data_IF_852781775314
#
_entry.id   IF_852781775314
#
_cell.length_a   1.000
_cell.length_b   1.000
_cell.length_c   1.000
_cell.angle_alpha   90.00
_cell.angle_beta   90.00
_cell.angle_gamma   90.00
#
_symmetry.space_group_name_H-M   'P 1'
#
loop_
_entity.id
_entity.type
_entity.pdbx_description
1 polymer ?
#
# COMPACT_ATOMS: atom_id res chain seq x y z
N UNK A 1 10.77 17.13 4.68
CA UNK A 1 9.55 17.80 4.72
C UNK A 1 8.55 17.25 3.26
N UNK A 2 8.09 15.58 3.67
CA UNK A 2 7.58 15.43 2.34
C UNK A 2 6.08 15.14 2.54
N UNK A 3 5.58 14.91 4.44
CA UNK A 3 4.30 15.15 4.27
C UNK A 3 3.78 15.61 5.30
N UNK A 4 2.89 17.04 5.37
CA UNK A 4 2.07 17.22 6.24
C UNK A 4 1.16 16.14 6.86
N UNK A 5 1.25 16.33 8.56
CA UNK A 5 0.24 15.50 9.08
C UNK A 5 -0.87 15.08 8.53
N UNK A 6 -0.29 13.56 7.89
CA UNK A 6 -1.91 12.14 7.38
C UNK A 6 -2.45 11.96 8.12
N UNK A 7 -3.83 13.14 7.54
CA UNK A 7 -5.14 12.80 8.28
C UNK A 7 -5.60 11.24 7.84
N UNK A 8 -5.33 10.04 8.46
CA UNK A 8 -5.27 9.10 8.14
C UNK A 8 -6.86 8.15 7.85
N UNK A 9 -7.68 9.01 9.05
CA UNK A 9 -9.24 8.66 9.41
C UNK A 9 -9.79 9.29 8.57
N UNK A 10 -9.18 10.45 7.75
CA UNK A 10 -10.07 11.41 6.63
C UNK A 10 -9.96 10.16 5.61
N UNK A 11 -8.66 9.83 5.01
CA UNK A 11 -8.65 9.08 3.64
C UNK A 11 -9.25 7.34 3.53
N UNK A 12 -9.23 7.01 5.04
CA UNK A 12 -10.44 5.65 5.08
C UNK A 12 -11.30 6.23 5.17
N UNK A 13 -12.02 6.97 5.68
CA UNK A 13 -13.52 7.27 4.65
C UNK A 13 -13.87 7.81 3.37
N UNK A 14 -12.90 8.26 3.08
CA UNK A 14 -13.02 8.73 1.98
C UNK A 14 -12.91 7.25 0.64
N UNK A 15 -11.83 6.37 1.08
CA UNK A 15 -11.29 4.94 0.20
C UNK A 15 -12.91 4.33 0.49
N UNK A 16 -13.35 4.23 2.18
CA UNK A 16 -14.85 3.46 2.12
C UNK A 16 -15.86 3.89 1.65
N UNK A 17 -15.43 5.27 1.01
CA UNK A 17 -16.62 6.11 0.56
C UNK A 17 -16.81 5.34 -1.06
N UNK A 18 -15.66 5.33 -1.89
CA UNK A 18 -15.38 4.61 -2.83
C UNK A 18 -15.81 3.28 -3.27
N UNK A 19 -15.80 2.60 -1.92
CA UNK A 19 -15.76 1.13 -1.74
C UNK A 19 -17.42 1.10 -2.08
N UNK A 20 -18.05 1.27 -1.22
CA UNK A 20 -19.17 2.03 -0.93
C UNK A 20 -20.35 2.14 -2.13
N UNK A 21 -19.70 3.19 -3.03
CA UNK A 21 -20.14 3.54 -4.30
C UNK A 21 -20.34 2.44 -5.71
N UNK A 22 -18.84 1.58 -5.45
CA UNK A 22 -18.68 0.30 -6.02
C UNK A 22 -19.78 -0.73 -5.86
N UNK A 23 -19.82 -1.01 -4.41
CA UNK A 23 -20.90 -1.69 -4.32
C UNK A 23 -22.19 -1.47 -4.43
N UNK A 24 -22.73 -0.34 -4.46
CA UNK A 24 -23.95 0.24 -5.04
C UNK A 24 -24.37 -0.42 -6.61
N UNK A 25 -23.24 -0.20 -7.48
CA UNK A 25 -23.41 0.30 -8.90
C UNK A 25 -23.27 -1.36 -8.85
N UNK A 26 -22.15 -2.20 -8.73
CA UNK A 26 -22.76 -3.48 -8.76
C UNK A 26 -23.95 -4.17 -8.42
N UNK A 27 -24.35 -3.37 -7.04
CA UNK A 27 -25.93 -4.26 -6.78
C UNK A 27 -26.64 -3.80 -7.75
N UNK A 28 -27.25 -2.26 -8.12
CA UNK A 28 -28.19 -2.35 -9.22
C UNK A 28 -27.75 -3.05 -10.46
N UNK A 29 -26.27 -3.32 -10.91
CA UNK A 29 -26.34 -3.48 -12.32
C UNK A 29 -26.31 -5.30 -12.60
N UNK A 30 -27.14 -5.19 -13.73
CA UNK A 30 -26.61 -6.84 -14.11
C UNK A 30 -25.14 -7.44 -14.67
N UNK A 31 -24.46 -8.66 -14.02
CA UNK A 31 -23.09 -8.91 -14.49
C UNK A 31 -23.58 -10.25 -14.73
N UNK A 32 -22.53 -10.99 -15.44
CA UNK A 32 -22.84 -12.13 -15.66
C UNK A 32 -21.29 -12.62 -14.13
N UNK A 33 -21.85 -13.73 -13.99
CA UNK A 33 -21.10 -14.62 -13.08
C UNK A 33 -19.39 -14.94 -13.02
N UNK A 34 -19.19 -14.98 -14.32
CA UNK A 34 -17.86 -14.73 -14.53
C UNK A 34 -16.94 -13.44 -14.53
N UNK A 35 -17.95 -12.50 -14.61
CA UNK A 35 -17.37 -11.30 -15.02
C UNK A 35 -17.05 -10.53 -13.54
N UNK A 36 -17.65 -11.22 -12.41
CA UNK A 36 -17.82 -10.21 -11.74
C UNK A 36 -15.96 -10.31 -10.94
N UNK A 37 -15.47 -11.24 -11.03
CA UNK A 37 -14.03 -11.55 -10.05
C UNK A 37 -12.78 -10.46 -11.03
N UNK A 38 -12.64 -10.96 -12.35
CA UNK A 38 -12.00 -9.57 -13.52
C UNK A 38 -12.74 -8.23 -12.97
N UNK A 39 -13.56 -8.20 -12.80
CA UNK A 39 -14.07 -6.40 -12.32
C UNK A 39 -13.53 -6.26 -11.54
N UNK A 40 -13.60 -6.82 -10.05
CA UNK A 40 -12.96 -6.33 -8.97
C UNK A 40 -11.26 -5.83 -9.02
N UNK A 41 -11.06 -6.80 -9.85
CA UNK A 41 -9.34 -6.84 -10.27
C UNK A 41 -9.08 -5.37 -11.08
N UNK A 42 -9.91 -5.03 -12.29
CA UNK A 42 -9.85 -4.69 -13.06
C UNK A 42 -10.49 -2.94 -13.27
N UNK A 43 -11.02 -2.81 -12.21
CA UNK A 43 -12.18 -1.39 -11.76
C UNK A 43 -11.90 -1.01 -10.55
N UNK A 44 -12.05 -1.77 -9.77
CA UNK A 44 -12.39 -1.70 -8.63
C UNK A 44 -10.92 -1.48 -7.38
N UNK A 45 -10.32 -2.18 -7.88
CA UNK A 45 -8.40 -2.44 -7.38
C UNK A 45 -8.16 -1.08 -8.01
N UNK A 46 -7.96 -0.74 -9.24
CA UNK A 46 -7.29 0.22 -9.77
C UNK A 46 -8.16 1.28 -8.84
N UNK A 47 -9.30 1.38 -9.15
CA UNK A 47 -9.95 3.36 -8.46
C UNK A 47 -9.14 3.20 -6.62
N UNK A 48 -8.59 2.32 -5.85
CA UNK A 48 -8.15 1.82 -4.81
C UNK A 48 -6.44 2.65 -5.04
N UNK A 49 -6.34 2.06 -6.43
CA UNK A 49 -4.54 1.96 -6.82
C UNK A 49 -4.14 3.18 -6.49
N UNK A 50 -4.26 4.11 -7.07
CA UNK A 50 -3.81 5.95 -6.83
C UNK A 50 -3.63 6.44 -5.68
N UNK A 51 -4.49 6.06 -4.21
CA UNK A 51 -3.67 6.85 -3.42
C UNK A 51 -2.65 5.73 -2.66
N UNK A 52 -2.51 4.17 -3.10
CA UNK A 52 -1.79 3.55 -2.55
C UNK A 52 -0.13 3.78 -2.56
N UNK A 53 0.42 4.93 -3.33
CA UNK A 53 1.66 4.95 -2.94
C UNK A 53 1.76 6.17 -1.67
N UNK A 54 1.10 6.62 -1.35
CA UNK A 54 1.05 8.06 -0.28
C UNK A 54 0.52 7.23 0.59
N UNK A 55 -0.16 6.43 0.78
CA UNK A 55 -0.99 5.85 2.13
C UNK A 55 -0.10 4.54 2.97
N UNK A 56 -0.23 4.74 3.98
CA UNK A 56 0.70 3.91 4.84
C UNK A 56 -0.33 2.82 5.69
N UNK A 57 -1.37 2.56 4.97
CA UNK A 57 -2.35 1.69 5.83
C UNK A 57 -2.25 -0.16 6.57
N UNK A 58 -2.50 -0.30 7.39
CA UNK A 58 -2.35 -1.81 7.88
C UNK A 58 -3.29 -2.73 6.94
N UNK A 59 -3.11 -4.09 6.65
CA UNK A 59 -3.73 -5.44 6.05
C UNK A 59 -4.93 -5.04 6.69
N UNK A 60 -5.25 -5.21 7.97
CA UNK A 60 -6.77 -5.27 8.14
C UNK A 60 -7.62 -4.10 7.82
N UNK A 61 -7.06 -2.65 7.72
CA UNK A 61 -7.55 -1.50 7.68
C UNK A 61 -8.31 -1.68 5.66
N UNK A 62 -7.03 -2.21 4.91
CA UNK A 62 -7.61 -2.97 3.72
C UNK A 62 -8.76 -3.73 3.87
N UNK A 63 -8.91 -5.15 4.34
CA UNK A 63 -10.02 -5.47 4.27
C UNK A 63 -11.24 -5.14 5.04
N UNK A 64 -11.53 -4.10 5.80
CA UNK A 64 -12.48 -3.22 5.96
C UNK A 64 -12.64 -2.18 4.78
N UNK A 65 -12.04 -1.71 4.40
CA UNK A 65 -12.17 -0.63 2.77
C UNK A 65 -12.97 -1.93 1.96
N UNK A 66 -11.97 -2.94 1.17
CA UNK A 66 -12.88 -3.67 0.45
C UNK A 66 -13.71 -4.55 0.94
N UNK A 67 -14.23 -4.97 2.12
CA UNK A 67 -15.53 -5.83 2.51
C UNK A 67 -16.90 -5.18 2.15
N UNK A 68 -17.00 -4.05 1.94
CA UNK A 68 -18.47 -3.58 1.05
C UNK A 68 -18.76 -4.18 0.06
N UNK A 69 -17.87 -4.29 -0.81
CA UNK A 69 -17.98 -4.70 -2.26
C UNK A 69 -17.49 -5.76 -2.11
N UNK A 70 -16.75 -6.81 -1.41
CA UNK A 70 -16.75 -8.00 -1.35
C UNK A 70 -18.33 -8.68 -1.29
N UNK A 71 -18.90 -8.21 -0.39
CA UNK A 71 -20.18 -8.51 0.50
C UNK A 71 -21.49 -8.61 -0.51
N UNK A 72 -20.89 -7.53 -1.60
CA UNK A 72 -22.10 -7.41 -3.22
C UNK A 72 -21.54 -8.26 -3.93
N UNK A 73 -20.38 -8.45 -4.71
CA UNK A 73 -19.65 -9.24 -5.47
C UNK A 73 -19.85 -10.54 -5.30
N UNK A 74 -19.36 -11.39 -4.20
CA UNK A 74 -19.10 -12.70 -3.77
C UNK A 74 -20.48 -13.12 -4.22
N UNK A 75 -21.67 -13.39 -3.56
CA UNK A 75 -23.19 -13.64 -3.84
C UNK A 75 -23.37 -13.75 -5.40
N UNK A 76 -22.79 -12.69 -6.19
CA UNK A 76 -23.17 -12.35 -7.48
C UNK A 76 -22.04 -13.36 -8.47
N UNK A 77 -20.82 -13.35 -8.09
CA UNK A 77 -19.76 -14.37 -8.62
C UNK A 77 -20.63 -15.97 -8.01
N UNK A 78 -21.80 -16.32 -7.29
CA UNK A 78 -22.18 -16.98 -6.97
C UNK A 78 -21.22 -17.81 -5.74
N UNK A 79 -20.55 -17.55 -4.91
CA UNK A 79 -19.58 -17.79 -3.82
C UNK A 79 -20.67 -17.09 -2.63
N UNK A 80 -20.59 -17.55 -1.47
CA UNK A 80 -20.81 -17.75 -0.25
C UNK A 80 -21.05 -16.29 -0.14
N UNK A 81 -21.41 -15.65 0.58
CA UNK A 81 -21.17 -13.97 1.26
C UNK A 81 -20.11 -14.01 2.19
N UNK A 82 -20.24 -14.91 3.62
CA UNK A 82 -19.50 -15.41 3.99
C UNK A 82 -18.18 -16.11 4.03
N UNK A 83 -17.99 -16.02 2.93
CA UNK A 83 -16.11 -16.47 2.86
C UNK A 83 -15.34 -15.81 3.33
N UNK A 84 -14.59 -16.99 3.80
CA UNK A 84 -13.15 -15.96 4.84
C UNK A 84 -12.74 -15.18 3.87
N UNK A 85 -12.27 -13.29 4.23
CA UNK A 85 -11.45 -12.41 3.88
C UNK A 85 -10.08 -13.22 2.98
N UNK A 86 -9.48 -13.73 3.83
CA UNK A 86 -8.65 -14.30 3.66
C UNK A 86 -7.69 -15.18 2.68
N UNK A 87 -9.07 -16.21 2.53
CA UNK A 87 -9.29 -16.84 1.30
C UNK A 87 -9.50 -15.73 0.07
N UNK A 88 -10.69 -15.00 -0.01
CA UNK A 88 -11.50 -14.33 -1.05
C UNK A 88 -9.74 -13.53 -1.58
N UNK A 89 -9.00 -13.35 -0.79
CA UNK A 89 -7.50 -12.37 -1.37
C UNK A 89 -6.20 -13.50 -1.52
N UNK A 90 -6.40 -14.68 -1.30
CA UNK A 90 -5.60 -15.46 -1.02
C UNK A 90 -5.04 -15.52 -3.02
N UNK A 91 -4.14 -15.98 -3.51
CA UNK A 91 -3.95 -16.54 -4.86
C UNK A 91 -4.65 -17.81 -5.16
N UNK A 92 -4.45 -17.83 -6.29
CA UNK A 92 -5.17 -19.41 -6.93
C UNK A 92 -4.16 -20.83 -6.58
N UNK A 93 -2.96 -20.51 -6.76
CA UNK A 93 -2.19 -21.23 -5.95
C UNK A 93 -2.43 -21.81 -4.66
N UNK A 94 -3.31 -21.43 -3.86
CA UNK A 94 -3.85 -21.63 -2.31
C UNK A 94 -5.03 -21.87 -2.58
N UNK A 95 -5.70 -22.13 -3.28
CA UNK A 95 -7.03 -22.46 -3.54
C UNK A 95 -7.93 -21.01 -3.02
N UNK A 96 -7.36 -19.94 -3.37
CA UNK A 96 -8.40 -18.59 -3.26
C UNK A 96 -8.86 -18.31 -4.20
N UNK A 97 -9.28 -17.10 -4.61
CA UNK A 97 -10.08 -16.30 -5.35
C UNK A 97 -9.07 -16.10 -6.43
N UNK A 98 -7.58 -15.67 -6.00
CA UNK A 98 -6.99 -14.89 -6.92
C UNK A 98 -7.48 -13.44 -7.21
N UNK A 99 -8.02 -12.61 -6.02
CA UNK A 99 -8.20 -10.97 -6.05
C UNK A 99 -6.90 -10.88 -5.18
N UNK A 100 -5.95 -9.83 -6.00
CA UNK A 100 -4.51 -9.64 -5.21
C UNK A 100 -5.03 -8.60 -3.74
N UNK A 101 -4.55 -9.33 -2.42
CA UNK A 101 -4.70 -8.53 -1.58
C UNK A 101 -4.26 -6.89 -1.91
N UNK A 102 -5.21 -6.11 -1.42
CA UNK A 102 -4.79 -4.38 -1.19
C UNK A 102 -3.47 -4.01 -0.67
N UNK A 103 -2.93 -4.54 0.48
CA UNK A 103 -1.67 -4.43 1.03
C UNK A 103 -0.68 -4.39 0.05
N UNK A 104 -0.87 -5.94 -0.52
CA UNK A 104 0.25 -6.55 -1.35
C UNK A 104 0.70 -5.09 -2.51
N UNK A 105 -0.54 -4.67 -2.83
CA UNK A 105 -0.39 -3.75 -4.26
C UNK A 105 0.36 -2.05 -3.53
N UNK A 106 -0.27 -2.22 -2.14
CA UNK A 106 0.53 -1.11 -1.35
C UNK A 106 2.05 -1.06 -1.75
N UNK A 107 2.25 -2.02 -1.01
CA UNK A 107 3.75 -2.51 -0.77
C UNK A 107 4.44 -2.54 -2.36
N UNK A 108 3.99 -2.56 -3.13
CA UNK A 108 4.33 -2.83 -4.24
C UNK A 108 4.74 -1.36 -5.24
N UNK A 109 3.22 -0.86 -4.91
CA UNK A 109 3.93 0.84 -5.17
C UNK A 109 4.36 1.57 -4.61
N UNK A 110 4.81 1.05 -3.13
CA UNK A 110 6.22 1.93 -2.22
C UNK A 110 7.30 1.77 -3.17
N UNK A 111 7.96 0.26 -3.24
CA UNK A 111 9.07 -0.10 -3.94
C UNK A 111 9.09 0.57 -5.57
N UNK A 112 7.83 0.32 -6.21
CA UNK A 112 7.72 1.03 -7.60
C UNK A 112 7.89 2.29 -7.58
N UNK A 113 7.82 3.02 -6.70
CA UNK A 113 8.03 4.36 -6.92
C UNK A 113 9.58 4.31 -5.85
N UNK A 114 10.00 4.06 -4.91
CA UNK A 114 11.06 4.51 -4.75
C UNK A 114 12.25 4.19 -5.94
N UNK A 115 12.15 2.64 -6.33
CA UNK A 115 12.87 2.41 -7.60
C UNK A 115 13.09 3.28 -9.04
N UNK A 116 11.70 3.99 -9.26
CA UNK A 116 11.30 4.39 -10.78
C UNK A 116 11.24 6.11 -10.27
N UNK A 117 11.60 6.83 -9.29
CA UNK A 117 11.74 8.12 -9.25
C UNK A 117 13.40 8.27 -8.61
N UNK A 118 14.11 7.48 -8.27
CA UNK A 118 15.30 7.50 -7.85
C UNK A 118 16.21 7.01 -8.97
N UNK A 119 15.48 6.08 -10.34
CA UNK A 119 16.15 6.27 -11.04
C UNK A 119 16.40 6.33 -12.49
N UNK A 120 14.98 7.47 -12.72
CA UNK A 120 14.62 8.51 -13.78
C UNK A 120 14.73 10.14 -13.34
N UNK A 121 15.85 10.61 -12.22
CA UNK A 121 16.04 11.76 -11.97
C UNK A 121 15.02 12.60 -12.17
N UNK A 122 13.89 12.05 -11.75
CA UNK A 122 13.02 13.37 -11.66
C UNK A 122 12.76 13.97 -10.07
N UNK A 123 11.93 15.28 -10.57
CA UNK A 123 11.93 16.16 -9.46
C UNK A 123 11.47 15.67 -7.96
N UNK A 124 10.76 14.54 -8.10
CA UNK A 124 9.98 14.12 -7.18
C UNK A 124 11.39 13.12 -6.34
N UNK A 125 12.28 12.08 -7.25
CA UNK A 125 13.44 11.84 -6.97
C UNK A 125 14.33 12.51 -5.88
N UNK A 126 14.45 13.45 -6.54
CA UNK A 126 15.34 14.45 -5.59
C UNK A 126 14.72 14.91 -4.32
N UNK A 127 13.59 15.07 -4.26
CA UNK A 127 12.88 15.41 -2.91
C UNK A 127 13.09 13.93 -2.39
N UNK A 128 13.11 12.72 -2.86
CA UNK A 128 13.07 11.70 -2.03
C UNK A 128 14.37 11.48 -1.66
N UNK A 129 15.55 11.61 -2.45
CA UNK A 129 16.47 11.75 -1.89
C UNK A 129 17.14 12.53 -0.75
N UNK A 130 16.86 14.05 -1.17
CA UNK A 130 17.22 14.65 -0.17
C UNK A 130 16.08 14.63 1.11
N UNK A 131 14.99 13.62 1.08
CA UNK A 131 14.55 13.25 2.39
C UNK A 131 15.17 11.94 2.95
N UNK A 132 16.01 11.03 2.01
CA UNK A 132 16.48 9.79 2.47
C UNK A 132 18.11 10.35 3.17
N UNK A 133 18.69 11.43 2.62
CA UNK A 133 19.63 12.25 3.33
C UNK A 133 19.19 12.85 4.53
N UNK A 134 18.02 13.39 4.77
CA UNK A 134 17.69 13.86 6.15
C UNK A 134 17.51 13.10 7.04
N UNK A 135 17.24 12.09 6.90
CA UNK A 135 17.17 11.15 7.92
C UNK A 135 18.60 10.51 8.08
N UNK A 136 19.60 10.21 7.28
CA UNK A 136 20.54 10.12 7.38
C UNK A 136 21.23 10.69 8.55
N UNK A 137 21.29 11.82 8.30
CA UNK A 137 21.46 12.91 9.27
C UNK A 137 20.64 13.14 10.78
N UNK A 138 19.35 12.34 10.70
CA UNK A 138 18.46 12.27 12.08
C UNK A 138 19.34 11.28 12.80
N UNK A 139 19.66 10.25 12.26
CA UNK A 139 20.21 9.06 12.59
C UNK A 139 21.43 8.94 12.98
N UNK A 140 22.25 10.07 12.38
CA UNK A 140 23.85 10.19 12.83
C UNK A 140 24.75 9.16 12.12
N UNK A 141 24.03 8.21 11.16
CA UNK A 141 24.84 7.19 10.74
C UNK A 141 25.40 7.26 9.37
N UNK A 142 26.61 6.43 8.89
CA UNK A 142 27.40 6.56 7.43
C UNK A 142 26.55 5.94 6.57
N UNK A 143 25.25 4.90 6.66
CA UNK A 143 24.50 3.96 5.69
C UNK A 143 22.72 4.86 5.77
N UNK A 144 22.21 4.20 4.61
CA UNK A 144 21.02 4.38 3.82
C UNK A 144 19.99 4.16 5.24
N UNK A 145 19.12 4.72 5.58
CA UNK A 145 17.57 4.58 6.48
C UNK A 145 17.41 2.96 6.40
N UNK A 146 17.18 2.18 4.82
CA UNK A 146 16.53 1.33 4.89
C UNK A 146 18.06 -0.27 4.95
N UNK A 147 19.15 0.52 5.36
CA UNK A 147 20.22 -0.78 5.51
C UNK A 147 20.35 -0.68 7.39
N UNK A 148 19.33 -0.11 7.85
CA UNK A 148 19.36 0.09 9.56
C UNK A 148 18.37 -0.81 9.92
N UNK A 149 18.57 -1.27 11.21
CA UNK A 149 17.45 -2.18 12.21
C UNK A 149 16.30 -1.23 12.67
N UNK A 150 15.26 -1.22 12.49
CA UNK A 150 14.27 -0.46 12.76
C UNK A 150 13.91 -0.38 13.91
N UNK A 151 14.46 -1.24 14.82
CA UNK A 151 14.14 -1.55 16.23
C UNK A 151 15.07 -0.32 16.88
N UNK A 152 15.96 -0.47 16.63
CA UNK A 152 17.58 0.49 17.09
C UNK A 152 17.13 2.01 16.57
N UNK A 153 17.26 2.22 15.21
CA UNK A 153 17.86 3.53 14.70
C UNK A 153 16.20 4.49 14.79
N UNK A 154 14.68 3.85 14.31
CA UNK A 154 13.89 4.20 13.98
C UNK A 154 12.75 5.36 15.30
N UNK A 155 13.62 5.25 16.55
CA UNK A 155 13.40 6.29 17.46
C UNK A 155 14.03 7.63 17.23
N UNK A 156 14.97 7.49 16.34
CA UNK A 156 15.77 8.93 16.37
C UNK A 156 15.53 9.52 15.07
N UNK A 157 14.83 8.76 14.02
CA UNK A 157 14.02 9.14 12.99
C UNK A 157 12.86 10.36 13.18
N UNK A 158 12.41 10.65 12.60
CA UNK A 158 11.10 11.98 12.20
C UNK A 158 9.79 10.87 12.06
N UNK A 159 8.61 11.03 11.83
CA UNK A 159 7.34 10.46 11.66
C UNK A 159 7.36 10.45 10.32
N UNK A 160 7.57 10.28 9.21
CA UNK A 160 7.38 10.16 7.98
C UNK A 160 6.73 9.54 7.37
N UNK A 161 6.60 9.40 6.12
CA UNK A 161 5.75 8.48 4.86
C UNK A 161 7.22 7.63 4.65
N UNK A 162 8.79 8.00 4.62
CA UNK A 162 9.68 7.35 4.53
C UNK A 162 9.77 5.94 5.81
N UNK A 163 9.64 6.65 7.09
CA UNK A 163 10.08 5.57 8.18
C UNK A 163 8.62 4.56 8.53
N UNK A 164 7.94 4.77 7.54
CA UNK A 164 7.13 3.99 7.80
C UNK A 164 6.74 3.37 6.89
N UNK A 165 7.26 3.12 5.65
CA UNK A 165 7.28 2.47 4.59
C UNK A 165 8.74 1.52 5.02
N UNK A 166 9.62 2.01 5.57
CA UNK A 166 10.87 1.26 6.17
C UNK A 166 10.36 0.06 7.15
N UNK A 167 9.04 0.82 7.87
CA UNK A 167 8.78 -0.56 9.38
C UNK A 167 7.88 -1.22 8.16
N UNK A 168 7.26 -1.30 7.06
CA UNK A 168 6.65 -2.60 6.12
C UNK A 168 7.58 -3.23 5.73
N UNK A 169 8.89 -2.58 4.84
CA UNK A 169 10.00 -3.36 4.69
C UNK A 169 10.69 -4.54 4.92
N UNK A 170 10.67 -4.36 6.39
CA UNK A 170 11.30 -4.69 7.35
C UNK A 170 10.32 -6.12 8.00
N UNK A 171 8.97 -5.81 7.86
CA UNK A 171 8.05 -6.95 8.66
C UNK A 171 8.38 -7.64 7.18
N UNK A 172 8.29 -7.76 5.86
CA UNK A 172 8.93 -8.03 4.83
C UNK A 172 9.78 -9.01 4.45
N UNK A 173 11.01 -8.48 5.71
CA UNK A 173 11.91 -9.13 5.23
C UNK A 173 13.05 -8.47 3.96
N UNK A 174 12.47 -7.10 2.89
CA UNK A 174 12.50 -6.91 1.92
C UNK A 174 13.56 -5.70 1.99
N UNK A 175 15.09 -6.21 1.79
CA UNK A 175 16.33 -5.45 1.94
C UNK A 175 16.37 -4.26 0.69
N UNK A 176 16.66 -3.04 0.44
CA UNK A 176 16.82 -2.26 -0.64
C UNK A 176 18.22 -1.20 0.11
N UNK A 177 19.27 -1.38 -0.98
CA UNK A 177 20.27 -0.53 -0.92
C UNK A 177 19.84 1.00 -1.13
N UNK A 178 20.31 2.28 -0.44
CA UNK A 178 20.57 3.18 -0.55
C UNK A 178 22.01 3.75 -0.18
N UNK A 179 21.98 4.13 -1.95
CA UNK A 179 23.67 4.50 -2.12
C UNK A 179 23.95 6.21 -1.92
N UNK A 180 24.03 6.45 -0.42
CA UNK A 180 24.46 8.32 -0.26
C UNK A 180 25.58 8.45 -0.68
N UNK A 181 26.15 9.71 -0.68
CA UNK A 181 27.45 10.05 0.08
C UNK A 181 27.70 9.77 1.36
N UNK A 182 28.86 8.82 1.80
CA UNK A 182 29.27 8.97 3.36
C UNK A 182 29.06 10.73 4.07
N UNK A 183 28.48 10.70 5.57
CA UNK A 183 28.97 11.71 6.14
C UNK A 183 30.40 11.93 6.42
N UNK A 184 30.68 13.12 6.56
CA UNK A 184 31.87 13.64 7.08
C UNK A 184 31.07 13.97 8.66
N UNK A 185 31.41 12.64 9.39
CA UNK A 185 31.60 12.54 11.11
C UNK A 185 32.91 12.72 11.82
#
# INVERSE_FOLDING_TARGET
MLAPLEDQKAHVTHLKGIAKRWAEQVRSGHLHKYDVIPLIKSTVMKSLEYPMTLLTLEAATWVDIMSPVLQVCLPKAGICRSFPPDMVLAPLKFQGLGIPHPFGSQVSKHIETLLRHSTNKTKTGAYLEAALQEHQLETGTSFGIFQQDYCNTAVLASDTWIKRVWKELENMDIYVAFNSPALPL
#
